data_IF_739295668851
#
_entry.id   IF_739295668851
#
_cell.length_a   1.000
_cell.length_b   1.000
_cell.length_c   1.000
_cell.angle_alpha   90.00
_cell.angle_beta   90.00
_cell.angle_gamma   90.00
#
_symmetry.space_group_name_H-M   'P 1'
#
loop_
_entity.id
_entity.type
_entity.pdbx_description
1 polymer ?
#
# COMPACT_ATOMS: atom_id res chain seq x y z
N UNK A 1 17.00 15.25 2.65
CA UNK A 1 15.55 15.92 3.13
C UNK A 1 15.00 15.64 1.87
N UNK A 2 14.22 15.06 2.56
CA UNK A 2 12.91 14.79 1.03
C UNK A 2 12.11 16.45 0.58
N UNK A 3 12.09 16.16 -0.50
CA UNK A 3 11.63 17.33 -1.27
C UNK A 3 10.32 17.64 -0.48
N UNK A 4 10.07 19.14 -0.40
CA UNK A 4 8.35 19.44 0.06
C UNK A 4 7.27 19.42 -0.92
N UNK A 5 6.94 17.73 -0.93
CA UNK A 5 5.93 17.32 -1.94
C UNK A 5 4.46 17.82 -0.84
N UNK A 6 4.73 17.59 0.39
CA UNK A 6 3.32 17.80 1.35
C UNK A 6 2.54 18.91 0.63
N UNK A 7 1.36 18.18 0.78
CA UNK A 7 0.27 19.17 0.48
C UNK A 7 -1.05 19.18 1.55
N UNK A 8 -1.82 19.87 1.88
CA UNK A 8 -2.57 19.95 3.12
C UNK A 8 -4.37 19.54 2.61
N UNK A 9 -4.40 19.65 1.26
CA UNK A 9 -5.24 19.53 0.29
C UNK A 9 -5.38 17.38 -0.10
N UNK A 10 -4.42 17.26 0.19
CA UNK A 10 -4.10 15.69 -0.52
C UNK A 10 -4.69 14.95 0.37
N UNK A 11 -5.57 13.71 -0.04
CA UNK A 11 -5.95 12.50 1.02
C UNK A 11 -5.02 12.06 1.88
N UNK A 12 -5.98 11.87 2.74
CA UNK A 12 -5.04 10.99 4.12
C UNK A 12 -5.35 9.83 4.51
N UNK A 13 -4.69 8.62 4.33
CA UNK A 13 -5.29 7.08 5.03
C UNK A 13 -4.53 6.73 6.30
N UNK A 14 -5.30 6.52 7.23
CA UNK A 14 -4.69 5.46 8.49
C UNK A 14 -5.07 4.43 8.61
N UNK A 15 -3.87 3.70 8.22
CA UNK A 15 -3.73 2.44 8.89
C UNK A 15 -3.51 2.33 10.07
N UNK A 16 -4.86 1.78 10.51
CA UNK A 16 -5.07 1.37 12.10
C UNK A 16 -4.53 -0.93 12.33
N UNK A 17 -3.39 -0.31 12.61
CA UNK A 17 -2.20 -1.95 12.59
C UNK A 17 -2.90 -2.65 14.10
N UNK A 18 -2.28 -3.76 14.51
CA UNK A 18 -2.24 -4.37 15.29
C UNK A 18 -0.80 -4.17 16.57
N UNK A 19 -0.40 -3.24 15.57
CA UNK A 19 1.07 -2.41 16.48
C UNK A 19 0.71 -0.76 16.41
N UNK A 20 -0.29 -1.05 16.10
CA UNK A 20 -0.74 1.17 16.12
C UNK A 20 -1.23 1.55 14.91
N UNK A 21 -1.52 2.78 14.78
CA UNK A 21 -1.90 3.51 13.92
C UNK A 21 -0.62 4.73 13.14
N UNK A 22 -1.12 3.93 11.86
CA UNK A 22 0.18 4.64 10.55
C UNK A 22 -0.70 5.77 9.80
N UNK A 23 -0.16 7.22 10.02
CA UNK A 23 -1.06 7.62 9.25
C UNK A 23 -0.22 8.40 7.91
N UNK A 24 -1.01 8.27 6.56
CA UNK A 24 0.01 8.26 5.13
C UNK A 24 -0.74 9.22 4.38
N UNK A 25 -0.18 10.25 3.86
CA UNK A 25 -0.46 11.57 2.48
C UNK A 25 -0.60 10.81 1.63
N UNK A 26 -1.15 11.20 0.86
CA UNK A 26 -1.18 10.16 -0.67
C UNK A 26 -1.08 11.59 -1.44
N UNK A 27 -0.46 11.37 -2.82
CA UNK A 27 0.07 12.22 -3.60
C UNK A 27 -1.00 12.33 -4.51
N UNK A 28 -2.01 13.22 -4.79
CA UNK A 28 -2.97 12.92 -5.50
C UNK A 28 -2.87 13.58 -6.82
N UNK A 29 -2.03 14.29 -6.67
CA UNK A 29 -1.91 15.67 -7.40
C UNK A 29 -0.72 15.05 -8.91
N UNK A 30 0.45 14.67 -8.03
CA UNK A 30 1.19 13.91 -9.18
C UNK A 30 1.46 12.07 -9.01
N UNK A 31 0.52 11.55 -8.44
CA UNK A 31 0.43 9.99 -9.40
C UNK A 31 -1.43 9.80 -8.84
N UNK A 32 -2.07 10.28 -9.63
CA UNK A 32 -3.77 10.72 -9.61
C UNK A 32 -4.03 9.11 -9.95
N UNK A 33 -3.73 8.17 -10.56
CA UNK A 33 -4.09 6.77 -10.93
C UNK A 33 -3.56 5.64 -9.81
N UNK A 34 -2.29 6.06 -9.70
CA UNK A 34 -2.23 5.18 -8.24
C UNK A 34 -3.01 5.65 -7.36
N UNK A 35 -3.11 6.70 -6.89
CA UNK A 35 -3.77 7.11 -6.07
C UNK A 35 -5.49 6.68 -5.76
N UNK A 36 -6.05 6.71 -6.44
CA UNK A 36 -7.21 6.58 -6.90
C UNK A 36 -7.27 5.00 -6.91
N UNK A 37 -6.55 3.96 -7.42
CA UNK A 37 -6.23 2.76 -7.36
C UNK A 37 -6.26 2.57 -5.59
N UNK A 38 -5.26 3.02 -5.13
CA UNK A 38 -5.25 2.69 -3.56
C UNK A 38 -6.60 3.08 -2.96
N UNK A 39 -7.24 4.19 -2.85
CA UNK A 39 -8.03 4.67 -2.29
C UNK A 39 -9.25 3.79 -2.61
N UNK A 40 -9.45 3.39 -3.97
CA UNK A 40 -10.68 2.31 -4.32
C UNK A 40 -10.83 1.05 -3.50
N UNK A 41 -9.30 0.46 -3.47
CA UNK A 41 -9.03 -0.85 -2.32
C UNK A 41 -9.15 -0.62 -0.89
N UNK A 42 -8.71 0.17 -0.62
CA UNK A 42 -9.07 0.81 0.47
C UNK A 42 -10.62 1.04 1.16
N UNK A 43 -11.66 1.45 0.91
CA UNK A 43 -12.87 2.00 0.62
C UNK A 43 -13.59 0.66 1.24
N UNK A 44 -14.37 0.14 1.85
CA UNK A 44 -15.36 -0.52 1.88
C UNK A 44 -16.69 0.15 0.96
N UNK A 45 -17.26 -0.60 0.27
CA UNK A 45 -18.47 0.32 -0.45
C UNK A 45 -19.40 -1.25 -0.43
N UNK A 46 -20.55 -1.45 0.50
CA UNK A 46 -21.34 -2.19 -0.05
C UNK A 46 -22.20 -2.96 -0.96
N UNK A 47 -22.53 -1.29 -1.80
CA UNK A 47 -23.14 -1.39 -2.97
C UNK A 47 -22.13 -2.14 -4.56
N UNK A 48 -20.95 -2.00 -4.53
CA UNK A 48 -20.39 -2.39 -5.23
C UNK A 48 -20.15 -3.84 -5.57
N UNK A 49 -20.75 -4.71 -4.55
CA UNK A 49 -20.38 -6.01 -4.73
C UNK A 49 -21.96 -6.73 -5.45
N UNK A 50 -22.81 -5.62 -5.81
CA UNK A 50 -24.04 -5.90 -6.57
C UNK A 50 -23.42 -5.36 -8.18
N UNK A 51 -22.71 -4.72 -8.47
CA UNK A 51 -22.32 -4.09 -10.05
C UNK A 51 -20.78 -4.63 -9.76
N UNK A 52 -20.39 -5.73 -10.83
CA UNK A 52 -18.85 -6.19 -10.71
C UNK A 52 -18.44 -5.00 -12.12
N UNK A 53 -19.20 -4.04 -13.07
CA UNK A 53 -18.86 -3.49 -13.82
C UNK A 53 -18.39 -1.98 -12.99
N UNK A 54 -18.56 -1.70 -11.84
CA UNK A 54 -18.29 -0.38 -11.64
C UNK A 54 -16.87 -0.44 -11.13
N UNK A 55 -15.88 0.31 -11.53
CA UNK A 55 -14.53 0.71 -11.76
C UNK A 55 -13.85 0.80 -10.55
N UNK A 56 -14.26 1.43 -9.41
CA UNK A 56 -13.31 2.09 -8.63
C UNK A 56 -13.33 1.60 -7.08
N UNK A 57 -14.28 0.21 -6.70
CA UNK A 57 -14.34 0.04 -5.56
C UNK A 57 -14.58 -1.23 -5.47
N UNK A 58 -13.94 -2.20 -6.64
CA UNK A 58 -14.27 -3.44 -6.68
C UNK A 58 -13.02 -4.29 -7.09
N UNK A 59 -12.74 -5.65 -6.14
CA UNK A 59 -11.73 -6.14 -6.59
C UNK A 59 -11.88 -7.76 -7.05
N UNK A 60 -11.21 -8.52 -7.49
CA UNK A 60 -11.67 -10.14 -7.80
C UNK A 60 -10.59 -10.89 -6.79
N UNK A 61 -11.30 -11.58 -5.78
CA UNK A 61 -10.75 -12.29 -4.46
C UNK A 61 -10.06 -13.31 -5.47
N UNK A 62 -8.48 -13.43 -5.43
CA UNK A 62 -7.84 -14.58 -6.23
C UNK A 62 -8.23 -16.28 -5.66
N UNK A 63 -8.23 -16.31 -4.29
CA UNK A 63 -8.84 -17.74 -4.00
C UNK A 63 -10.39 -18.23 -4.47
N UNK A 64 -11.34 -17.21 -4.34
CA UNK A 64 -12.41 -17.55 -4.64
C UNK A 64 -12.87 -17.08 -6.54
N UNK A 65 -12.40 -16.28 -6.89
CA UNK A 65 -13.18 -15.48 -8.26
C UNK A 65 -14.44 -14.66 -7.85
N UNK A 66 -14.50 -14.44 -6.86
CA UNK A 66 -15.68 -13.37 -6.58
C UNK A 66 -15.10 -11.88 -6.82
N UNK A 67 -16.10 -11.19 -7.25
CA UNK A 67 -15.80 -10.21 -7.35
C UNK A 67 -16.59 -9.35 -6.16
N UNK A 68 -15.55 -8.45 -5.41
CA UNK A 68 -15.84 -7.92 -3.77
C UNK A 68 -16.03 -6.43 -4.10
N UNK A 69 -16.26 -5.87 -2.87
CA UNK A 69 -16.54 -4.11 -2.77
C UNK A 69 -16.13 -4.11 -1.61
N UNK A 70 -15.96 -4.89 -0.43
CA UNK A 70 -15.36 -4.34 1.05
C UNK A 70 -13.49 -4.09 0.68
N UNK A 71 -13.33 -3.64 1.83
CA UNK A 71 -11.96 -3.04 1.39
C UNK A 71 -11.25 -4.31 1.61
N UNK A 72 -9.92 -4.69 0.36
CA UNK A 72 -9.29 -5.34 0.30
C UNK A 72 -7.87 -5.51 1.37
N UNK A 73 -7.59 -3.98 2.16
CA UNK A 73 -6.57 -3.67 2.69
C UNK A 73 -7.06 -4.02 4.41
N UNK A 74 -8.06 -4.06 4.94
CA UNK A 74 -8.87 -4.34 6.36
C UNK A 74 -8.92 -5.83 5.92
N UNK A 75 -8.17 -6.28 7.44
CA UNK A 75 -7.94 -7.82 8.01
C UNK A 75 -6.49 -8.11 6.83
N UNK A 76 -5.69 -7.28 5.79
CA UNK A 76 -5.03 -7.88 5.27
C UNK A 76 -3.59 -7.48 6.09
N UNK A 77 -2.51 -8.48 6.15
CA UNK A 77 -1.49 -8.46 6.47
C UNK A 77 -0.26 -7.90 6.00
N UNK A 78 0.63 -7.48 6.64
CA UNK A 78 2.36 -7.38 6.05
C UNK A 78 3.05 -8.52 5.68
N UNK A 79 2.97 -9.02 4.79
CA UNK A 79 3.38 -10.48 4.51
C UNK A 79 5.01 -10.61 4.33
N UNK A 80 5.47 -9.28 4.06
CA UNK A 80 7.17 -9.60 3.79
C UNK A 80 7.58 -7.87 4.57
N UNK A 81 8.35 -8.35 5.23
CA UNK A 81 9.09 -7.49 6.94
C UNK A 81 10.59 -7.55 6.44
N UNK A 82 11.39 -7.18 5.74
CA UNK A 82 12.61 -6.83 5.82
C UNK A 82 13.19 -5.45 6.81
N UNK A 83 14.17 -5.45 7.74
CA UNK A 83 14.64 -4.29 8.73
C UNK A 83 15.39 -4.14 7.55
N UNK A 84 15.52 -2.28 8.18
CA UNK A 84 16.91 -1.49 7.68
C UNK A 84 16.23 -1.26 5.73
N UNK A 85 14.76 -1.97 5.43
CA UNK A 85 14.72 -1.76 4.09
C UNK A 85 13.61 -1.37 3.68
N UNK A 86 12.68 -2.11 4.23
CA UNK A 86 10.71 -1.98 3.62
C UNK A 86 10.18 -2.74 4.96
N UNK A 87 8.61 -2.07 4.59
CA UNK A 87 7.36 -3.43 5.13
C UNK A 87 6.52 -3.48 3.72
N UNK A 88 6.57 -4.40 3.66
CA UNK A 88 4.98 -4.98 2.28
C UNK A 88 3.91 -5.52 2.84
N UNK A 89 2.36 -5.19 2.34
CA UNK A 89 1.70 -6.12 2.45
C UNK A 89 0.57 -5.41 1.27
N UNK A 90 -0.82 -5.61 0.95
CA UNK A 90 -1.79 -5.17 0.16
C UNK A 90 -2.19 -6.38 -0.64
N UNK A 91 -1.48 -7.99 -0.30
CA UNK A 91 -1.67 -9.23 -1.36
C UNK A 91 -2.91 -9.98 -0.32
N UNK A 92 -3.77 -10.11 -1.09
CA UNK A 92 -4.77 -11.02 -0.68
C UNK A 92 -4.83 -12.14 -0.55
N UNK A 93 -3.69 -12.95 -1.03
CA UNK A 93 -2.76 -14.17 -0.71
C UNK A 93 -2.32 -14.14 0.04
N UNK A 94 -1.50 -13.37 1.16
CA UNK A 94 -0.37 -13.05 1.69
C UNK A 94 0.61 -13.50 1.22
N UNK A 95 1.09 -14.18 0.07
CA UNK A 95 2.09 -14.87 -0.22
C UNK A 95 3.02 -14.10 -1.34
N UNK A 96 2.90 -12.50 -1.56
CA UNK A 96 2.99 -12.19 -2.66
C UNK A 96 2.98 -12.15 -3.69
N UNK A 97 2.52 -13.34 -4.29
CA UNK A 97 1.14 -14.01 -5.67
C UNK A 97 -0.04 -13.23 -5.72
N UNK A 98 -0.64 -13.02 -4.95
CA UNK A 98 -2.20 -12.23 -5.46
C UNK A 98 -2.04 -11.17 -5.78
N UNK A 99 -3.22 -10.55 -6.27
CA UNK A 99 -3.83 -9.22 -6.09
C UNK A 99 -4.88 -8.93 -6.66
N UNK A 100 -5.13 -7.94 -7.20
CA UNK A 100 -6.68 -7.34 -6.96
C UNK A 100 -7.39 -8.07 -8.65
N UNK A 101 -7.00 -8.75 -8.93
CA UNK A 101 -7.31 -9.05 -10.57
C UNK A 101 -7.43 -8.40 -11.72
N UNK A 102 -6.29 -7.29 -11.36
CA UNK A 102 -6.03 -6.47 -12.79
C UNK A 102 -4.83 -6.06 -12.33
N UNK A 103 -3.92 -5.79 -13.39
CA UNK A 103 -2.63 -4.51 -13.43
C UNK A 103 -3.40 -3.77 -13.54
N UNK A 104 -2.45 -2.38 -13.37
CA UNK A 104 -2.03 -1.01 -14.38
C UNK A 104 -0.93 -0.78 -14.37
N UNK A 105 -0.62 0.51 -15.47
CA UNK A 105 0.58 1.06 -15.40
C UNK A 105 1.44 1.95 -14.65
N UNK A 106 2.88 1.68 -14.65
CA UNK A 106 3.63 2.49 -13.71
C UNK A 106 3.29 4.08 -13.95
N UNK A 107 3.44 4.67 -12.85
CA UNK A 107 2.80 5.92 -12.63
C UNK A 107 4.24 6.80 -11.87
N UNK A 108 5.25 6.95 -12.98
CA UNK A 108 6.34 7.97 -12.23
C UNK A 108 6.33 9.83 -12.11
N UNK A 109 6.57 10.43 -11.66
CA UNK A 109 7.34 11.74 -11.47
C UNK A 109 8.40 11.92 -10.56
N UNK A 110 8.57 12.72 -11.91
CA UNK A 110 10.24 13.46 -10.90
C UNK A 110 10.45 13.72 -9.57
N UNK A 111 9.68 14.37 -9.19
CA UNK A 111 9.51 15.06 -7.74
C UNK A 111 9.08 13.79 -6.59
N UNK A 112 8.57 11.94 -7.25
CA UNK A 112 8.23 11.38 -6.10
C UNK A 112 9.64 10.73 -6.04
N UNK A 113 10.57 10.48 -4.97
CA UNK A 113 11.49 9.10 -5.35
C UNK A 113 11.75 8.75 -3.87
N UNK A 114 12.25 7.34 -3.32
CA UNK A 114 12.39 6.68 -2.73
C UNK A 114 13.85 7.06 -1.75
N UNK A 115 13.47 8.72 -1.48
CA UNK A 115 14.98 9.44 -1.20
C UNK A 115 14.76 9.09 0.58
N UNK A 116 13.78 8.76 1.45
CA UNK A 116 13.89 9.06 3.13
C UNK A 116 12.94 7.45 3.97
N UNK A 117 13.05 7.04 4.70
CA UNK A 117 12.06 6.47 5.11
C UNK A 117 10.60 6.67 5.08
N UNK A 118 9.73 6.24 5.60
CA UNK A 118 8.20 6.45 5.32
C UNK A 118 7.57 6.89 3.43
N UNK A 119 8.23 6.58 3.08
CA UNK A 119 7.66 6.56 1.44
C UNK A 119 6.93 5.34 0.73
N UNK A 120 5.66 5.54 0.42
CA UNK A 120 4.90 4.78 0.06
C UNK A 120 4.67 4.55 -1.21
N UNK A 121 4.98 3.29 -1.95
CA UNK A 121 5.39 2.96 -3.27
C UNK A 121 4.84 1.89 -3.47
N UNK A 122 4.37 1.22 -5.00
CA UNK A 122 3.71 0.67 -5.19
C UNK A 122 5.10 -1.21 -5.59
N UNK A 123 4.40 -2.14 -4.97
CA UNK A 123 5.67 -3.19 -5.25
C UNK A 123 4.78 -3.81 -6.86
N UNK A 124 5.77 -4.48 -7.24
CA UNK A 124 4.99 -5.08 -8.54
C UNK A 124 6.14 -6.27 -9.46
N UNK A 125 5.96 -6.37 -9.86
CA UNK A 125 6.72 -7.85 -10.67
C UNK A 125 7.26 -7.81 -11.81
N UNK A 126 7.44 -6.64 -12.27
CA UNK A 126 8.40 -6.09 -13.46
C UNK A 126 7.16 -4.63 -13.82
N UNK A 127 7.96 -4.17 -15.50
CA UNK A 127 7.15 -2.97 -15.64
C UNK A 127 5.64 -3.14 -16.03
N UNK A 128 4.97 -2.27 -15.06
CA UNK A 128 3.15 -2.41 -15.77
C UNK A 128 2.75 -3.29 -15.30
N UNK A 129 3.00 -3.78 -13.67
CA UNK A 129 2.56 -4.65 -13.22
C UNK A 129 1.57 -4.30 -11.82
N UNK A 130 1.49 -3.16 -11.44
CA UNK A 130 0.92 -3.04 -10.38
C UNK A 130 -0.65 -3.38 -9.99
N UNK A 131 -0.86 -3.78 -9.02
CA UNK A 131 -1.92 -4.16 -8.57
C UNK A 131 -2.56 -3.88 -7.48
N UNK A 132 -2.61 -4.57 -5.98
CA UNK A 132 -2.78 -3.85 -4.94
C UNK A 132 -1.56 -3.86 -3.78
N UNK A 133 -0.44 -4.52 -3.97
CA UNK A 133 0.76 -4.51 -3.34
C UNK A 133 1.52 -3.31 -3.01
N UNK A 134 1.99 -3.00 -1.53
CA UNK A 134 2.10 -1.98 -1.43
C UNK A 134 3.59 -2.03 -0.61
N UNK A 135 4.61 -1.13 -0.44
CA UNK A 135 5.34 -1.16 0.68
C UNK A 135 5.74 0.15 1.30
N UNK A 136 6.32 -0.22 2.55
CA UNK A 136 6.57 1.04 3.27
C UNK A 136 8.21 1.04 3.44
N UNK A 137 8.78 2.12 2.89
CA UNK A 137 10.45 2.00 3.16
C UNK A 137 10.90 2.56 4.53
N UNK A 138 11.67 1.75 4.87
CA UNK A 138 12.78 1.88 6.64
C UNK A 138 14.01 3.24 6.32
N UNK A 139 13.95 3.44 5.16
CA UNK A 139 15.45 3.69 4.99
C UNK A 139 15.31 4.18 3.63
N UNK A 140 16.02 5.30 2.80
CA UNK A 140 16.29 5.32 1.35
C UNK A 140 16.57 4.42 0.46
N UNK A 141 15.71 4.46 -0.24
CA UNK A 141 16.35 3.16 -1.63
C UNK A 141 16.22 3.92 -2.69
N UNK A 142 17.04 4.15 -3.19
CA UNK A 142 17.42 5.07 -4.61
C UNK A 142 17.38 4.44 -5.41
N UNK A 143 17.71 3.27 -5.30
CA UNK A 143 17.99 1.97 -6.80
C UNK A 143 16.36 1.90 -6.88
N UNK A 144 15.38 1.56 -6.56
CA UNK A 144 13.75 1.59 -7.02
C UNK A 144 12.88 2.90 -7.67
N UNK A 145 13.96 4.04 -7.76
CA UNK A 145 13.88 5.18 -8.40
C UNK A 145 13.74 4.68 -9.64
N UNK A 146 12.09 4.93 -10.67
CA UNK A 146 11.84 4.42 -12.20
C UNK A 146 11.20 3.12 -12.18
N UNK A 147 11.64 2.24 -11.20
CA UNK A 147 10.83 0.62 -10.83
C UNK A 147 9.54 0.79 -10.22
N UNK A 148 9.36 1.46 -9.35
CA UNK A 148 8.04 1.33 -8.44
C UNK A 148 7.62 2.59 -8.08
N UNK A 149 6.16 2.64 -8.33
CA UNK A 149 5.51 4.12 -8.39
C UNK A 149 5.07 4.54 -6.81
N UNK A 150 5.88 5.53 -6.82
CA UNK A 150 5.66 6.61 -5.15
C UNK A 150 4.68 7.25 -5.47
N UNK A 151 4.08 7.07 -4.25
CA UNK A 151 2.72 7.61 -4.35
C UNK A 151 1.91 8.32 -2.81
N UNK A 152 3.10 8.70 -2.14
CA UNK A 152 2.54 8.26 -0.33
C UNK A 152 3.52 8.89 0.44
N UNK A 153 3.26 9.30 1.37
CA UNK A 153 4.47 9.10 2.58
C UNK A 153 3.74 8.96 3.91
N UNK A 154 4.65 8.94 4.84
CA UNK A 154 3.87 8.42 6.24
C UNK A 154 4.58 9.86 7.11
N UNK A 155 3.44 10.49 7.21
CA UNK A 155 3.23 12.00 8.28
C UNK A 155 3.04 11.61 9.55
N UNK A 156 2.96 10.55 10.34
CA UNK A 156 2.33 9.88 11.67
C UNK A 156 2.56 8.54 12.33
N UNK A 157 2.93 8.29 12.69
CA UNK A 157 3.20 6.63 13.22
C UNK A 157 4.64 5.84 12.53
N UNK A 158 5.27 6.92 12.24
CA UNK A 158 6.95 6.10 11.62
C UNK A 158 7.52 5.06 12.80
N UNK A 159 6.95 5.18 13.86
CA UNK A 159 7.42 4.45 15.29
C UNK A 159 7.00 3.44 14.72
N UNK A 160 5.91 2.82 14.87
CA UNK A 160 4.78 2.19 14.51
C UNK A 160 5.71 1.25 12.60
N UNK A 161 5.55 1.96 12.43
CA UNK A 161 6.33 1.66 10.90
C UNK A 161 7.86 0.56 11.21
N UNK A 162 8.30 1.34 12.25
CA UNK A 162 9.88 1.06 12.51
C UNK A 162 9.82 -0.44 13.19
N UNK A 163 8.61 -0.13 14.57
CA UNK A 163 8.44 -1.38 15.28
C UNK A 163 7.76 -2.93 14.61
N UNK A 164 7.31 -2.32 13.31
CA UNK A 164 6.90 -3.83 12.33
C UNK A 164 8.10 -4.05 11.85
N UNK A 165 8.66 -3.22 11.48
CA UNK A 165 10.01 -3.31 10.59
C UNK A 165 11.30 -4.65 11.25
N UNK A 166 10.91 -4.52 12.94
CA UNK A 166 12.04 -5.21 13.33
C UNK A 166 11.35 -6.06 14.12
N UNK A 167 10.62 -6.96 13.44
CA UNK A 167 9.71 -8.24 14.30
C UNK A 167 10.58 -9.13 13.77
N UNK A 168 10.35 -10.38 14.74
CA UNK A 168 10.74 -11.29 14.20
C UNK A 168 10.27 -12.04 12.77
N UNK A 169 10.95 -12.51 12.39
CA UNK A 169 10.73 -12.70 10.53
C UNK A 169 11.39 -14.55 10.33
N UNK A 170 10.09 -15.34 9.73
CA UNK A 170 10.71 -16.95 9.27
C UNK A 170 11.33 -16.51 7.85
N UNK A 171 10.68 -17.87 7.15
CA UNK A 171 11.02 -17.91 5.80
C UNK A 171 9.98 -17.05 5.11
N UNK A 172 10.55 -16.51 3.59
CA UNK A 172 10.35 -15.56 3.00
C UNK A 172 10.52 -14.12 3.39
N UNK A 173 11.12 -13.96 4.49
CA UNK A 173 10.68 -12.13 5.65
C UNK A 173 8.85 -12.51 6.06
N UNK A 174 8.67 -13.20 6.34
CA UNK A 174 7.81 -13.32 6.62
C UNK A 174 7.30 -13.03 8.32
N UNK A 175 6.34 -12.01 8.84
CA UNK A 175 6.54 -12.15 10.13
C UNK A 175 5.98 -13.39 11.40
N UNK A 176 7.07 -13.31 12.34
CA UNK A 176 6.39 -14.46 12.73
C UNK A 176 4.78 -14.90 13.14
N UNK A 177 4.64 -13.46 14.27
CA UNK A 177 3.70 -12.95 14.58
C UNK A 177 2.96 -12.30 13.32
N UNK A 178 1.69 -12.69 13.19
CA UNK A 178 0.89 -11.92 11.88
C UNK A 178 0.73 -10.17 12.20
N UNK A 179 1.22 -9.24 11.67
CA UNK A 179 0.93 -7.91 11.65
C UNK A 179 -0.22 -7.76 10.47
N UNK A 180 -1.00 -7.07 11.27
CA UNK A 180 -2.75 -6.88 10.69
C UNK A 180 -2.80 -5.64 10.52
N UNK A 181 -3.83 -5.39 9.53
CA UNK A 181 -4.58 -3.88 9.13
C UNK A 181 -5.83 -4.40 9.80
N UNK A 182 -6.09 -3.69 10.65
CA UNK A 182 -7.34 -4.30 11.24
C UNK A 182 -8.47 -3.36 10.93
N UNK A 183 -8.10 -2.16 10.45
CA UNK A 183 -8.76 -1.30 9.62
C UNK A 183 -8.01 0.08 8.82
N UNK A 184 -9.10 0.66 8.06
CA UNK A 184 -8.76 1.50 7.43
C UNK A 184 -9.54 2.72 7.24
N UNK A 185 -8.96 3.78 8.01
CA UNK A 185 -9.70 5.23 7.62
C UNK A 185 -9.26 5.79 6.50
N UNK A 186 -10.06 6.65 5.58
CA UNK A 186 -9.67 7.55 4.13
C UNK A 186 -10.18 9.01 4.29
N UNK A 187 -9.37 9.78 4.62
CA UNK A 187 -9.99 11.17 4.97
C UNK A 187 -9.30 12.04 3.53
N UNK A 188 -10.37 12.43 2.50
CA UNK A 188 -10.27 13.67 1.83
C UNK A 188 -10.79 14.86 1.64
#
# INVERSE_FOLDING_TARGET
>A
MARDVHDPDNPQVTLHTNHGDVVIELFADRAPRTVENFLGLARHDPAADADPARDTNTWEDPETGEVRGDSLYEGNVFHRVIDDFMIQGGDPLESGRGGPGYQFDDEFHDELTHDAPGILSMANSGPNTNGSQFFITLDATPHLDGKHAVFGQVIEGMDVVEEIGSVPTGRNDEPRDAVSIDRVTVEE
#
